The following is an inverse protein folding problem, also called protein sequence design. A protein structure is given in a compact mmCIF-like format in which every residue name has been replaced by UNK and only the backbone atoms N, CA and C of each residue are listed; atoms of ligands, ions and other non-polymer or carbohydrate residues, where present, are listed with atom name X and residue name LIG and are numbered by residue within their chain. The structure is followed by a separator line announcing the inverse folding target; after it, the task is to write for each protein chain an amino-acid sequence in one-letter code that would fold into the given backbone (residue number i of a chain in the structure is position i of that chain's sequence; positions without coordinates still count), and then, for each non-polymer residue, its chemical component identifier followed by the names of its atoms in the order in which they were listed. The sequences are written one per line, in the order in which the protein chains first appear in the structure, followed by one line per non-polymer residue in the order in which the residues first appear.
data_IF_722523785308
#
_entry.id   IF_722523785308
#
_cell.length_a   1.000
_cell.length_b   1.000
_cell.length_c   1.000
_cell.angle_alpha   90.00
_cell.angle_beta   90.00
_cell.angle_gamma   90.00
#
_symmetry.space_group_name_H-M   'P 1'
#
loop_
_entity.id
_entity.type
_entity.pdbx_description
1 polymer ?
#
# COMPACT_ATOMS: atom_id res chain seq x y z
N UNK A 1 -17.57 -11.69 26.31
CA UNK A 1 -16.78 -11.62 24.94
C UNK A 1 -14.95 -11.66 24.71
N UNK A 2 -14.31 -12.24 24.01
CA UNK A 2 -12.84 -12.14 24.68
C UNK A 2 -12.61 -11.01 23.37
N UNK A 3 -11.73 -10.14 24.21
CA UNK A 3 -11.27 -8.81 23.68
C UNK A 3 -10.52 -9.25 22.49
N UNK A 4 -9.35 -10.22 22.29
CA UNK A 4 -8.20 -10.30 21.62
C UNK A 4 -9.23 -11.25 20.55
N UNK A 5 -9.55 -11.66 20.78
CA UNK A 5 -10.54 -12.14 19.48
C UNK A 5 -11.35 -11.85 18.45
N UNK A 6 -12.04 -10.55 19.09
CA UNK A 6 -13.22 -9.40 18.40
C UNK A 6 -12.33 -8.82 18.00
N UNK A 7 -10.81 -8.27 18.21
CA UNK A 7 -9.81 -7.49 17.38
C UNK A 7 -9.21 -7.84 16.20
N UNK A 8 -9.05 -9.27 16.51
CA UNK A 8 -8.51 -10.29 15.77
C UNK A 8 -9.19 -10.53 14.48
N UNK A 9 -10.73 -10.76 14.91
CA UNK A 9 -11.32 -10.61 13.76
C UNK A 9 -12.11 -9.48 13.17
N UNK A 10 -12.02 -8.17 14.35
CA UNK A 10 -12.22 -7.39 13.23
C UNK A 10 -11.21 -6.71 11.91
N UNK A 11 -9.90 -7.23 12.47
CA UNK A 11 -8.68 -7.05 11.40
C UNK A 11 -9.04 -7.62 9.90
N UNK A 12 -9.41 -9.41 10.73
CA UNK A 12 -9.44 -9.94 9.39
C UNK A 12 -11.03 -9.68 8.82
N UNK A 13 -11.77 -9.03 8.78
CA UNK A 13 -13.09 -8.62 8.32
C UNK A 13 -12.59 -7.23 7.60
N UNK A 14 -12.02 -6.21 8.41
CA UNK A 14 -10.51 -5.59 7.22
C UNK A 14 -10.16 -5.74 6.38
N UNK A 15 -9.24 -6.82 6.29
CA UNK A 15 -8.64 -7.44 5.14
C UNK A 15 -9.95 -8.53 4.45
N UNK A 16 -10.77 -8.75 4.21
CA UNK A 16 -11.73 -9.77 3.63
C UNK A 16 -12.47 -8.74 3.22
N UNK A 17 -12.85 -7.45 3.42
CA UNK A 17 -13.48 -6.14 2.27
C UNK A 17 -12.64 -5.82 1.51
N UNK A 18 -11.13 -6.17 1.51
CA UNK A 18 -10.11 -5.49 0.41
C UNK A 18 -9.55 -6.95 -0.73
N UNK A 19 -10.14 -8.31 -0.16
CA UNK A 19 -9.87 -9.47 -1.21
C UNK A 19 -9.92 -9.43 -2.19
N UNK A 20 -9.34 -9.62 -3.09
CA UNK A 20 -9.59 -9.76 -4.47
C UNK A 20 -10.58 -10.44 -5.34
N UNK A 21 -10.09 -11.57 -4.71
CA UNK A 21 -11.03 -12.76 -4.94
C UNK A 21 -12.48 -12.75 -5.01
N UNK A 22 -12.75 -12.32 -3.73
CA UNK A 22 -14.42 -11.32 -3.35
C UNK A 22 -14.85 -9.93 -4.51
N UNK A 23 -13.89 -9.33 -4.34
CA UNK A 23 -14.18 -7.53 -4.62
C UNK A 23 -14.21 -7.69 -6.36
N UNK A 24 -13.14 -8.20 -6.58
CA UNK A 24 -13.11 -8.03 -8.67
C UNK A 24 -13.98 -8.63 -9.02
N UNK A 25 -14.84 -10.00 -8.92
CA UNK A 25 -16.01 -10.15 -9.59
C UNK A 25 -16.98 -9.46 -10.48
N UNK A 26 -17.75 -8.55 -9.42
CA UNK A 26 -18.70 -7.71 -9.85
C UNK A 26 -18.51 -6.31 -10.75
N UNK A 27 -16.81 -6.15 -11.14
CA UNK A 27 -16.46 -5.52 -11.51
C UNK A 27 -15.50 -5.28 -13.15
N UNK A 28 -15.47 -7.17 -13.19
CA UNK A 28 -15.35 -7.57 -14.59
C UNK A 28 -16.17 -7.11 -15.36
N UNK A 29 -15.58 -6.65 -16.69
CA UNK A 29 -16.90 -6.34 -18.09
C UNK A 29 -16.71 -7.93 -18.99
N UNK A 30 -17.28 -7.55 -20.29
CA UNK A 30 -17.73 -8.11 -20.87
C UNK A 30 -16.79 -8.71 -21.36
N UNK A 31 -16.30 -9.78 -22.08
CA UNK A 31 -15.02 -10.12 -22.77
C UNK A 31 -15.24 -8.97 -24.63
N UNK A 32 -13.87 -8.76 -24.79
CA UNK A 32 -14.22 -7.83 -26.23
C UNK A 32 -14.72 -9.01 -27.32
N UNK A 33 -14.71 -7.96 -28.27
CA UNK A 33 -14.60 -9.14 -29.72
C UNK A 33 -13.17 -9.76 -30.45
N UNK A 34 -12.33 -8.86 -29.67
CA UNK A 34 -10.74 -9.41 -29.35
C UNK A 34 -10.66 -10.30 -28.37
N UNK A 35 -9.33 -9.68 -27.84
CA UNK A 35 -8.14 -10.48 -27.13
C UNK A 35 -8.34 -10.10 -25.58
N UNK A 36 -8.13 -10.36 -24.45
CA UNK A 36 -7.96 -9.40 -23.34
C UNK A 36 -6.75 -9.71 -22.62
N UNK A 37 -5.69 -8.57 -23.05
CA UNK A 37 -4.57 -8.46 -22.38
C UNK A 37 -4.44 -8.67 -20.85
N UNK A 38 -3.99 -8.89 -19.57
CA UNK A 38 -4.31 -9.00 -18.13
C UNK A 38 -2.76 -8.46 -17.96
N UNK A 39 -2.54 -7.27 -17.30
CA UNK A 39 -1.67 -6.92 -16.84
C UNK A 39 -1.29 -5.72 -15.92
N UNK A 40 -0.64 -6.00 -15.26
CA UNK A 40 -0.47 -5.01 -13.67
C UNK A 40 0.47 -5.35 -12.71
N UNK A 41 0.41 -4.40 -11.89
CA UNK A 41 1.71 -4.66 -10.38
C UNK A 41 1.14 -3.81 -9.12
N UNK A 42 1.88 -4.69 -8.04
CA UNK A 42 1.42 -4.51 -6.66
C UNK A 42 1.28 -5.83 -5.76
N UNK A 43 1.70 -5.54 -5.15
CA UNK A 43 1.50 -6.23 -3.79
C UNK A 43 -0.05 -7.48 -3.74
N UNK A 44 -1.00 -6.96 -4.30
CA UNK A 44 -2.49 -7.60 -4.58
C UNK A 44 -2.34 -8.31 -6.37
N UNK A 45 -1.68 -7.85 -6.96
CA UNK A 45 -1.26 -7.92 -8.55
C UNK A 45 -2.05 -9.67 -8.40
N UNK A 46 -1.18 -11.05 -7.97
CA UNK A 46 -1.31 -12.06 -8.16
C UNK A 46 -2.61 -12.68 -8.09
N UNK A 47 -3.25 -11.94 -6.63
CA UNK A 47 -4.71 -12.66 -6.61
C UNK A 47 -5.62 -11.82 -7.44
N UNK A 48 -5.35 -10.60 -7.58
CA UNK A 48 -6.38 -10.18 -8.93
C UNK A 48 -6.12 -10.72 -10.21
N UNK A 49 -5.18 -10.99 -10.65
CA UNK A 49 -4.89 -11.92 -11.55
C UNK A 49 -5.88 -13.36 -11.39
N UNK A 50 -5.68 -14.21 -10.36
CA UNK A 50 -6.85 -15.23 -9.96
C UNK A 50 -8.02 -14.71 -9.71
N UNK A 51 -8.12 -13.88 -9.86
CA UNK A 51 -9.82 -13.38 -9.40
C UNK A 51 -10.23 -13.46 -10.75
N UNK A 52 -9.49 -12.61 -11.49
CA UNK A 52 -9.89 -12.38 -13.04
C UNK A 52 -10.19 -14.15 -14.05
N UNK A 53 -8.85 -14.66 -13.64
CA UNK A 53 -9.25 -15.97 -13.99
C UNK A 53 -9.92 -16.77 -13.77
N UNK A 54 -10.34 -17.29 -12.43
CA UNK A 54 -11.60 -17.52 -12.08
C UNK A 54 -12.99 -17.61 -12.59
N UNK A 55 -13.04 -15.74 -12.95
CA UNK A 55 -14.21 -15.73 -13.70
C UNK A 55 -14.28 -14.79 -14.83
N UNK A 56 -13.97 -15.34 -15.22
CA UNK A 56 -13.51 -14.82 -16.43
C UNK A 56 -13.95 -16.09 -17.74
N UNK A 57 -14.65 -15.67 -18.98
CA UNK A 57 -15.63 -17.14 -19.46
C UNK A 57 -14.55 -18.04 -20.01
N UNK A 58 -14.23 -19.22 -20.13
CA UNK A 58 -13.33 -19.90 -20.51
C UNK A 58 -12.88 -20.03 -21.72
N UNK A 59 -14.05 -19.89 -22.82
CA UNK A 59 -13.89 -19.96 -24.13
C UNK A 59 -13.43 -18.01 -24.68
N UNK A 60 -13.62 -17.15 -23.67
CA UNK A 60 -13.16 -15.87 -24.02
C UNK A 60 -11.41 -16.05 -23.90
N UNK A 61 -10.78 -15.72 -25.41
CA UNK A 61 -9.20 -15.51 -25.26
C UNK A 61 -8.88 -14.52 -23.82
N UNK A 62 -7.91 -14.90 -23.24
CA UNK A 62 -7.39 -14.05 -21.43
C UNK A 62 -5.75 -14.55 -21.83
N UNK A 63 -4.94 -13.14 -21.82
CA UNK A 63 -3.87 -13.76 -21.81
C UNK A 63 -3.09 -12.34 -20.74
N UNK A 64 -2.03 -12.84 -20.41
CA UNK A 64 -1.27 -11.65 -19.91
C UNK A 64 0.04 -11.92 -18.61
N UNK A 65 0.45 -11.07 -17.82
CA UNK A 65 1.32 -10.93 -17.00
C UNK A 65 1.04 -9.98 -15.65
N UNK A 66 1.16 -10.23 -14.43
CA UNK A 66 0.96 -9.40 -13.76
C UNK A 66 2.42 -9.44 -12.74
N UNK A 67 2.83 -7.84 -11.79
CA UNK A 67 4.28 -8.26 -11.22
C UNK A 67 4.14 -8.12 -10.00
N UNK A 68 4.61 -8.80 -9.09
CA UNK A 68 4.12 -9.00 -7.58
C UNK A 68 5.40 -9.00 -6.90
N UNK A 69 5.33 -8.59 -5.33
CA UNK A 69 6.64 -8.53 -4.80
C UNK A 69 6.88 -10.20 -4.36
N UNK A 70 8.44 -10.49 -3.99
CA UNK A 70 8.72 -11.78 -4.04
C UNK A 70 7.94 -12.35 -2.50
N UNK A 71 7.31 -13.63 -2.45
CA UNK A 71 7.00 -14.07 -1.36
C UNK A 71 5.24 -14.08 -1.89
N UNK A 72 4.86 -13.30 -2.78
CA UNK A 72 3.21 -13.46 -3.09
C UNK A 72 2.77 -13.46 -4.35
N UNK A 73 3.72 -14.61 -4.91
CA UNK A 73 3.12 -15.09 -6.37
C UNK A 73 1.77 -16.07 -5.89
N UNK A 74 1.55 -16.36 -7.01
CA UNK A 74 0.19 -17.25 -7.20
C UNK A 74 0.30 -18.12 -8.07
N UNK A 75 -0.29 -19.11 -8.71
CA UNK A 75 0.15 -20.08 -9.83
C UNK A 75 -1.65 -20.12 -10.14
N UNK A 76 -1.56 -19.33 -11.53
CA UNK A 76 -2.13 -19.08 -12.58
C UNK A 76 -2.33 -19.80 -13.65
N UNK A 77 -3.37 -19.90 -14.94
CA UNK A 77 -3.00 -20.71 -15.94
C UNK A 77 -3.10 -20.10 -17.14
N UNK A 78 -3.55 -18.55 -17.14
CA UNK A 78 -3.39 -17.98 -18.40
C UNK A 78 -2.91 -16.33 -17.92
N UNK A 79 -2.75 -16.34 -17.07
CA UNK A 79 -2.17 -14.73 -16.66
C UNK A 79 -0.67 -15.33 -16.03
N UNK A 80 0.42 -14.53 -16.37
CA UNK A 80 2.48 -15.29 -15.81
C UNK A 80 1.79 -14.27 -14.41
N UNK A 81 2.25 -15.00 -13.46
CA UNK A 81 2.66 -13.82 -12.12
C UNK A 81 4.33 -13.78 -11.89
N UNK A 82 4.99 -12.70 -11.89
CA UNK A 82 5.98 -12.78 -12.00
C UNK A 82 6.51 -11.59 -10.34
N UNK A 83 7.49 -12.81 -9.94
CA UNK A 83 7.76 -11.60 -8.63
C UNK A 83 9.24 -11.28 -9.09
N UNK A 84 9.20 -9.44 -8.46
CA UNK A 84 10.07 -8.47 -8.17
C UNK A 84 10.52 -7.61 -6.79
N UNK A 85 11.41 -7.21 -7.33
CA UNK A 85 11.85 -6.56 -5.93
C UNK A 85 11.10 -5.23 -5.54
N UNK A 86 10.72 -5.19 -4.21
CA UNK A 86 9.68 -3.95 -3.63
C UNK A 86 10.71 -4.15 -1.99
N UNK A 87 10.52 -3.12 -1.44
CA UNK A 87 10.01 -1.97 -2.09
C UNK A 87 11.40 -1.08 -3.02
N UNK A 88 12.99 -1.66 -3.52
CA UNK A 88 13.68 -1.51 -4.55
C UNK A 88 13.80 -2.12 -5.82
N UNK A 89 13.48 -1.45 -6.98
CA UNK A 89 13.25 -2.17 -7.67
C UNK A 89 14.57 -2.88 -8.84
N UNK A 90 14.04 -4.28 -9.00
CA UNK A 90 15.02 -5.20 -9.24
C UNK A 90 14.83 -5.00 -11.21
N UNK A 91 16.14 -5.94 -11.36
CA UNK A 91 16.12 -6.74 -13.15
C UNK A 91 14.44 -7.30 -13.72
N UNK A 92 14.33 -8.04 -12.52
CA UNK A 92 12.90 -8.80 -12.82
C UNK A 92 11.90 -8.32 -13.09
N UNK A 93 11.47 -7.08 -12.44
CA UNK A 93 10.39 -5.73 -12.38
C UNK A 93 10.53 -5.34 -13.86
N UNK A 94 11.93 -4.87 -13.90
CA UNK A 94 11.87 -4.15 -15.34
C UNK A 94 12.04 -5.06 -16.81
N UNK A 95 12.09 -6.32 -16.90
CA UNK A 95 12.02 -6.87 -17.58
C UNK A 95 10.62 -7.34 -18.10
N UNK A 96 9.96 -7.19 -16.87
CA UNK A 96 8.27 -7.83 -17.34
C UNK A 96 7.50 -6.58 -17.10
N UNK A 97 8.12 -5.51 -16.89
CA UNK A 97 7.30 -3.88 -16.96
C UNK A 97 7.81 -3.62 -19.14
N UNK A 98 8.90 -4.09 -19.43
CA UNK A 98 8.85 -3.52 -20.62
C UNK A 98 8.36 -4.87 -21.71
N UNK A 99 8.18 -6.25 -20.92
CA UNK A 99 7.14 -7.29 -21.64
C UNK A 99 5.82 -6.70 -21.86
N UNK A 100 5.61 -6.28 -20.55
CA UNK A 100 3.77 -5.51 -20.45
C UNK A 100 3.76 -4.51 -21.70
N UNK A 101 4.64 -3.31 -21.36
CA UNK A 101 4.47 -1.95 -22.08
C UNK A 101 4.19 -2.32 -23.94
N UNK A 102 5.08 -3.89 -24.34
CA UNK A 102 5.44 -4.49 -25.73
C UNK A 102 4.50 -4.74 -26.36
N UNK A 103 3.30 -5.93 -24.81
CA UNK A 103 2.28 -6.49 -25.17
C UNK A 103 1.24 -5.33 -25.48
N UNK A 104 0.84 -4.63 -25.00
CA UNK A 104 -0.06 -2.71 -24.84
C UNK A 104 -0.16 -2.67 -26.09
N UNK A 105 1.37 -2.18 -26.44
CA UNK A 105 1.52 -1.52 -27.79
C UNK A 105 0.99 -2.64 -28.88
N UNK A 106 0.89 -3.84 -28.65
CA UNK A 106 0.44 -4.88 -29.81
C UNK A 106 -1.08 -5.23 -30.02
N UNK A 107 -2.20 -4.65 -29.12
CA UNK A 107 -3.37 -4.60 -28.78
C UNK A 107 -3.98 -3.95 -29.80
N UNK A 108 -4.99 -4.38 -30.65
CA UNK A 108 -5.95 -3.84 -31.63
C UNK A 108 -7.14 -3.05 -30.98
N UNK A 109 -7.45 -2.11 -31.61
CA UNK A 109 -9.01 -1.31 -30.99
C UNK A 109 -9.92 -2.69 -30.50
N UNK A 110 -10.16 -3.89 -30.95
CA UNK A 110 -11.27 -4.31 -31.01
C UNK A 110 -10.70 -5.71 -29.30
N UNK A 111 -9.62 -5.31 -29.14
CA UNK A 111 -9.26 -6.08 -27.75
C UNK A 111 -9.20 -5.44 -26.24
N UNK A 112 -9.01 -5.64 -25.04
CA UNK A 112 -9.49 -4.93 -24.07
C UNK A 112 -7.77 -5.15 -23.37
N UNK A 113 -7.55 -3.96 -22.85
CA UNK A 113 -6.19 -3.94 -21.60
C UNK A 113 -7.20 -3.62 -20.53
N UNK A 114 -6.87 -4.90 -19.67
CA UNK A 114 -7.35 -4.99 -17.84
C UNK A 114 -5.59 -4.55 -17.82
N UNK A 115 -6.23 -3.05 -16.34
CA UNK A 115 -5.26 -4.04 -15.96
C UNK A 115 -4.95 -3.60 -14.45
N UNK A 116 -4.40 -4.45 -13.24
CA UNK A 116 -4.56 -4.74 -12.16
C UNK A 116 -3.54 -3.87 -11.47
N UNK A 117 -3.83 -3.22 -10.57
CA UNK A 117 -3.02 -1.83 -9.85
C UNK A 117 -3.22 -2.08 -8.63
N UNK A 118 -2.09 -2.29 -7.62
CA UNK A 118 -2.65 -1.80 -6.51
C UNK A 118 -1.44 -1.48 -5.52
N UNK A 119 -1.07 -1.66 -4.41
CA UNK A 119 -0.34 -1.37 -3.21
C UNK A 119 1.12 -1.89 -3.71
N UNK A 120 2.18 -0.77 -3.63
CA UNK A 120 3.75 -1.18 -3.75
C UNK A 120 3.52 -1.05 -5.67
N UNK A 121 3.10 -1.05 -6.66
CA UNK A 121 3.14 -0.85 -7.75
C UNK A 121 4.09 0.08 -8.63
N UNK A 122 4.65 1.25 -7.93
CA UNK A 122 5.25 2.21 -8.44
C UNK A 122 6.68 1.28 -8.45
N UNK A 123 7.04 0.58 -7.56
CA UNK A 123 8.62 -0.40 -7.57
C UNK A 123 8.43 -1.43 -8.72
N UNK A 124 7.70 -2.17 -8.53
CA UNK A 124 7.31 -3.61 -9.00
C UNK A 124 7.19 -3.19 -10.39
N UNK A 125 6.39 -1.95 -11.20
CA UNK A 125 6.11 -1.65 -12.71
C UNK A 125 7.37 -0.43 -12.84
N UNK A 126 8.55 -1.29 -12.79
CA UNK A 126 9.42 0.05 -13.14
C UNK A 126 10.22 0.23 -14.15
N UNK A 127 10.15 1.12 -14.86
CA UNK A 127 10.88 0.97 -16.75
C UNK A 127 11.76 2.62 -16.74
N UNK A 128 12.78 2.33 -16.56
CA UNK A 128 13.09 3.40 -16.91
C UNK A 128 12.73 4.52 -18.25
N UNK A 129 13.13 5.50 -18.46
CA UNK A 129 13.08 6.43 -20.18
C UNK A 129 14.03 5.93 -20.40
N UNK A 130 13.83 6.26 -22.14
CA UNK A 130 14.94 6.22 -22.93
C UNK A 130 16.06 7.22 -22.46
N UNK A 131 17.12 6.57 -22.90
CA UNK A 131 18.68 7.26 -21.96
C UNK A 131 18.70 7.10 -20.69
N UNK A 132 17.77 6.41 -19.81
CA UNK A 132 18.01 6.84 -18.07
C UNK A 132 18.55 4.98 -18.08
N UNK A 133 19.08 4.21 -16.76
CA UNK A 133 19.10 3.02 -16.46
C UNK A 133 18.40 2.65 -14.86
N UNK A 134 18.49 1.00 -15.29
CA UNK A 134 17.44 1.32 -13.63
C UNK A 134 18.87 1.70 -12.45
N UNK A 135 19.90 1.83 -12.57
CA UNK A 135 20.41 2.59 -11.41
C UNK A 135 20.23 4.21 -11.28
N UNK A 136 20.22 4.95 -12.04
CA UNK A 136 19.74 5.53 -12.35
C UNK A 136 18.24 6.27 -11.45
N UNK A 137 17.16 5.32 -11.83
CA UNK A 137 16.35 5.64 -11.30
C UNK A 137 16.46 4.86 -9.55
N UNK A 138 17.13 3.98 -8.68
CA UNK A 138 17.24 3.26 -7.93
C UNK A 138 18.09 4.64 -7.26
N UNK A 139 19.00 4.96 -7.51
CA UNK A 139 20.16 5.91 -7.25
C UNK A 139 19.26 7.51 -6.81
N UNK A 140 18.26 8.27 -7.64
CA UNK A 140 17.36 8.96 -7.71
C UNK A 140 16.24 8.53 -6.44
N UNK A 141 15.46 7.42 -6.47
CA UNK A 141 14.67 7.15 -5.49
C UNK A 141 15.08 6.65 -3.98
N UNK A 142 16.44 6.65 -3.72
CA UNK A 142 17.08 6.43 -2.55
C UNK A 142 17.30 8.20 -2.04
N UNK A 143 17.54 8.93 -2.90
CA UNK A 143 17.92 10.33 -2.60
C UNK A 143 16.94 11.21 -1.97
N UNK A 144 15.60 10.83 -2.69
CA UNK A 144 13.90 11.34 -2.82
C UNK A 144 13.89 10.71 -1.17
N UNK A 145 13.88 9.62 -0.68
CA UNK A 145 13.58 8.88 0.19
C UNK A 145 14.39 9.68 1.57
N UNK A 146 15.87 9.70 1.20
CA UNK A 146 16.46 10.36 2.23
C UNK A 146 15.93 11.88 3.04
N UNK A 147 15.78 12.42 1.91
CA UNK A 147 15.52 13.54 2.31
C UNK A 147 14.39 13.83 2.73
N UNK A 148 13.59 12.95 2.88
CA UNK A 148 12.19 12.88 3.45
C UNK A 148 10.83 13.85 2.74
N UNK A 149 11.05 13.40 1.17
CA UNK A 149 10.07 14.25 0.21
C UNK A 149 8.55 13.60 0.47
N UNK A 150 7.70 13.95 0.43
CA UNK A 150 6.43 13.54 0.20
C UNK A 150 6.09 12.59 -0.92
N UNK A 151 5.41 11.57 -0.17
CA UNK A 151 5.45 10.63 -1.58
C UNK A 151 4.40 11.53 -2.80
N UNK A 152 3.93 12.28 -3.06
CA UNK A 152 3.58 12.80 -4.39
C UNK A 152 4.35 13.55 -4.95
N UNK A 153 5.11 14.33 -4.70
CA UNK A 153 6.32 15.10 -4.84
C UNK A 153 7.46 13.60 -5.13
N UNK A 154 7.33 12.73 -4.77
CA UNK A 154 8.47 11.82 -5.25
C UNK A 154 7.68 11.22 -6.17
N UNK A 155 6.48 10.91 -6.43
CA UNK A 155 5.86 10.54 -7.21
C UNK A 155 6.03 11.10 -8.91
N UNK A 156 6.33 12.29 -8.47
CA UNK A 156 5.75 13.67 -9.28
C UNK A 156 7.29 13.34 -10.39
N UNK A 157 8.69 12.84 -9.55
CA UNK A 157 9.92 12.52 -10.27
C UNK A 157 10.19 11.41 -10.61
N UNK A 158 9.35 10.83 -10.14
CA UNK A 158 9.47 9.01 -10.53
C UNK A 158 8.58 8.75 -11.82
N UNK A 159 7.38 9.44 -12.23
CA UNK A 159 6.70 9.50 -13.50
C UNK A 159 7.34 9.58 -14.59
N UNK A 160 7.98 11.20 -14.40
CA UNK A 160 9.37 11.43 -15.38
C UNK A 160 10.59 11.00 -15.99
N UNK A 161 11.14 9.85 -15.19
CA UNK A 161 11.76 8.99 -15.20
C UNK A 161 11.30 7.60 -15.69
N UNK A 162 10.40 7.32 -15.54
CA UNK A 162 9.47 6.07 -16.31
C UNK A 162 9.22 6.77 -17.85
N UNK A 163 9.16 5.02 -18.39
CA UNK A 163 8.87 4.84 -19.69
C UNK A 163 7.51 4.24 -19.38
N UNK A 164 7.02 4.06 -18.45
CA UNK A 164 5.17 3.33 -18.61
C UNK A 164 4.62 3.81 -17.51
N UNK A 165 4.71 4.40 -16.28
CA UNK A 165 4.13 5.51 -15.49
C UNK A 165 3.46 6.44 -16.06
N UNK A 166 2.78 7.26 -15.24
CA UNK A 166 2.12 8.77 -15.69
C UNK A 166 1.59 8.46 -17.13
N UNK A 167 0.65 7.28 -16.90
CA UNK A 167 -0.26 7.62 -18.30
C UNK A 167 0.17 6.87 -19.19
N UNK A 168 1.88 6.95 -19.17
CA UNK A 168 2.21 6.26 -20.43
C UNK A 168 1.61 4.77 -21.07
N UNK A 169 1.23 4.12 -19.94
CA UNK A 169 0.75 2.58 -20.18
C UNK A 169 -0.47 2.45 -21.19
N UNK A 170 -1.42 3.38 -20.59
CA UNK A 170 -2.56 3.39 -21.46
C UNK A 170 -2.19 4.51 -22.81
N UNK A 171 -1.50 5.38 -22.55
CA UNK A 171 -1.09 6.09 -24.04
C UNK A 171 -0.58 4.92 -25.24
N UNK A 172 -0.07 3.91 -24.94
CA UNK A 172 1.13 3.14 -25.54
C UNK A 172 -0.50 1.95 -26.07
N UNK A 173 -1.64 1.68 -25.56
CA UNK A 173 -2.45 0.96 -25.72
C UNK A 173 -3.74 1.34 -27.18
N UNK A 174 -4.05 0.78 -27.82
CA UNK A 174 -4.73 1.41 -29.21
C UNK A 174 -6.56 0.45 -28.74
N UNK A 175 -6.61 0.03 -27.81
CA UNK A 175 -7.47 -1.18 -27.36
C UNK A 175 -8.24 0.23 -26.22
N UNK A 176 -9.47 -0.26 -25.63
CA UNK A 176 -10.26 0.11 -24.39
C UNK A 176 -9.39 -0.33 -23.42
N UNK A 177 -9.24 0.73 -22.18
CA UNK A 177 -8.40 -0.07 -21.24
C UNK A 177 -9.58 0.20 -19.94
N UNK A 178 -9.29 -0.95 -19.19
CA UNK A 178 -9.87 -0.74 -17.82
C UNK A 178 -9.02 -0.91 -16.57
N UNK A 179 -8.63 0.05 -15.50
CA UNK A 179 -7.76 -0.19 -14.92
C UNK A 179 -8.63 -0.42 -13.55
N UNK A 180 -8.42 -1.76 -12.48
CA UNK A 180 -8.85 -1.93 -11.41
C UNK A 180 -7.75 -1.99 -10.36
N UNK A 181 -8.33 -0.92 -9.38
CA UNK A 181 -7.47 -0.51 -8.35
C UNK A 181 -7.78 -0.88 -7.01
N UNK A 182 -6.55 -1.74 -6.32
CA UNK A 182 -6.98 -1.74 -4.94
C UNK A 182 -6.24 -0.40 -4.12
N UNK A 183 -6.82 0.53 -3.76
CA UNK A 183 -5.92 1.77 -3.52
C UNK A 183 -5.13 1.30 -1.98
N UNK A 184 -4.05 1.87 -1.62
CA UNK A 184 -3.14 2.15 -0.74
C UNK A 184 -2.99 3.96 -0.31
N UNK A 185 -3.14 4.71 -0.96
CA UNK A 185 -3.04 5.98 -0.75
C UNK A 185 -3.75 6.97 -0.76
N UNK A 186 -4.09 7.68 0.51
CA UNK A 186 -4.90 8.48 1.07
C UNK A 186 -5.63 9.21 0.12
N UNK A 187 -6.67 9.28 -0.28
CA UNK A 187 -7.61 10.38 -0.82
C UNK A 187 -7.58 9.11 -2.49
N UNK A 188 -7.17 8.02 -2.58
CA UNK A 188 -7.70 7.48 -3.76
C UNK A 188 -7.62 7.71 -5.08
N UNK A 189 -6.34 8.46 -5.23
CA UNK A 189 -6.24 9.14 -6.43
C UNK A 189 -5.68 8.02 -7.52
N UNK A 190 -6.25 7.51 -8.49
CA UNK A 190 -5.62 7.00 -9.60
C UNK A 190 -4.03 6.89 -9.81
N UNK A 191 -3.82 8.71 -9.94
CA UNK A 191 -2.75 9.43 -10.71
C UNK A 191 -1.28 8.87 -9.88
N UNK A 192 -1.76 8.53 -8.42
CA UNK A 192 -0.72 8.36 -7.21
C UNK A 192 -0.43 6.60 -6.97
N UNK A 193 -1.80 6.14 -7.10
CA UNK A 193 -1.54 4.37 -6.89
C UNK A 193 -0.44 4.18 -7.90
N UNK A 194 0.41 3.03 -7.96
CA UNK A 194 1.16 2.88 -8.84
C UNK A 194 2.20 3.72 -9.76
N UNK A 195 1.83 4.48 -9.14
CA UNK A 195 2.64 6.08 -10.12
C UNK A 195 1.90 6.08 -11.40
N UNK A 196 0.42 6.03 -11.55
CA UNK A 196 -0.76 6.65 -12.22
C UNK A 196 -0.24 5.72 -13.54
N UNK A 197 0.21 4.48 -13.63
CA UNK A 197 0.10 3.97 -15.19
C UNK A 197 -1.07 3.89 -16.45
N UNK A 198 -2.09 4.27 -15.76
CA UNK A 198 -3.11 5.08 -16.45
C UNK A 198 -3.80 5.72 -16.28
N UNK A 199 -3.32 6.66 -15.61
CA UNK A 199 -4.05 7.82 -15.34
C UNK A 199 -3.45 9.20 -15.71
N UNK A 200 -4.32 9.97 -16.20
CA UNK A 200 -3.45 11.69 -16.56
C UNK A 200 -2.83 11.95 -15.14
N UNK A 201 -1.05 12.72 -15.71
CA UNK A 201 -0.18 13.49 -15.34
C UNK A 201 -0.49 15.15 -14.65
N UNK A 202 -0.81 15.90 -14.04
CA UNK A 202 -0.65 16.91 -14.16
C UNK A 202 0.19 17.57 -13.96
N UNK A 203 1.09 16.85 -13.41
CA UNK A 203 3.01 17.48 -13.08
C UNK A 203 3.25 17.27 -14.33
N UNK A 204 4.24 18.30 -14.63
CA UNK A 204 5.32 18.73 -15.95
C UNK A 204 6.61 18.19 -15.18
N UNK A 205 7.57 18.35 -16.30
CA UNK A 205 9.12 17.69 -15.89
C UNK A 205 9.47 19.43 -15.32
N UNK A 206 9.63 20.15 -15.56
CA UNK A 206 9.53 21.70 -14.97
C UNK A 206 9.33 21.50 -13.11
N UNK A 207 8.08 20.68 -12.84
CA UNK A 207 7.24 20.01 -11.12
C UNK A 207 8.61 19.25 -10.68
N UNK A 208 9.33 18.27 -11.73
CA UNK A 208 9.84 17.45 -10.73
C UNK A 208 11.34 17.58 -10.87
N UNK A 209 11.51 18.95 -11.96
CA UNK A 209 12.99 19.64 -11.06
C UNK A 209 13.07 20.44 -10.17
N UNK A 210 11.73 20.71 -9.79
CA UNK A 210 11.86 22.32 -8.59
C UNK A 210 11.80 21.05 -7.75
N UNK A 211 11.24 19.92 -7.91
CA UNK A 211 11.12 18.87 -6.27
C UNK A 211 12.57 18.72 -6.25
N UNK A 212 13.25 18.36 -7.32
CA UNK A 212 14.82 17.94 -6.71
C UNK A 212 15.61 19.24 -6.05
N UNK A 213 15.12 20.49 -6.98
CA UNK A 213 15.75 21.78 -5.79
C UNK A 213 15.14 21.88 -4.51
N UNK A 214 14.06 22.25 -4.21
CA UNK A 214 13.47 21.99 -3.45
C UNK A 214 13.94 21.00 -1.79
N UNK A 215 14.23 20.00 -2.64
CA UNK A 215 14.63 19.11 -1.47
C UNK A 215 16.25 18.62 -1.09
N UNK A 216 16.63 19.70 -2.44
CA UNK A 216 18.25 19.14 -2.09
C UNK A 216 18.51 18.09 -2.95
N UNK A 217 17.96 17.47 -3.51
CA UNK A 217 18.23 15.99 -3.83
C UNK A 217 19.51 16.24 -4.94
N UNK A 218 20.47 15.07 -4.77
CA UNK A 218 21.34 14.65 -5.13
C UNK A 218 21.40 13.57 -6.46
N UNK A 219 20.47 14.03 -7.20
CA UNK A 219 20.01 13.04 -8.13
C UNK A 219 21.71 13.16 -9.32
N UNK A 220 21.52 11.55 -9.70
CA UNK A 220 22.36 11.41 -11.12
C UNK A 220 22.22 12.60 -11.97
N UNK A 221 23.53 12.97 -12.34
CA UNK A 221 23.57 13.50 -13.50
C UNK A 221 22.54 13.60 -15.09
N UNK A 222 22.76 12.16 -15.20
CA UNK A 222 21.66 11.58 -16.51
C UNK A 222 20.18 11.91 -16.02
N UNK A 223 20.11 11.68 -14.45
CA UNK A 223 18.43 12.61 -14.07
C UNK A 223 18.31 13.60 -14.57
N UNK A 224 18.89 14.26 -13.85
CA UNK A 224 19.03 15.86 -14.10
C UNK A 224 18.71 16.02 -15.51
N UNK A 225 19.91 15.73 -16.31
CA UNK A 225 19.85 16.13 -17.44
C UNK A 225 18.36 15.72 -18.40
N UNK A 226 18.32 14.86 -18.18
CA UNK A 226 16.60 14.00 -18.61
C UNK A 226 15.74 15.11 -18.41
N UNK A 227 15.47 15.46 -17.09
CA UNK A 227 14.37 16.14 -16.55
C UNK A 227 15.02 16.87 -17.13
N UNK A 228 15.73 18.15 -17.13
CA UNK A 228 16.16 19.88 -18.22
C UNK A 228 15.73 19.38 -19.70
N UNK A 229 15.79 17.86 -20.36
CA UNK A 229 16.32 17.91 -21.99
C UNK A 229 13.65 17.67 -21.87
N UNK A 230 13.58 17.56 -20.92
CA UNK A 230 11.84 17.67 -21.02
C UNK A 230 11.62 18.61 -20.79
N UNK A 231 11.95 19.23 -20.02
CA UNK A 231 11.07 20.57 -19.37
C UNK A 231 11.62 21.77 -20.39
N UNK A 232 12.79 21.60 -21.58
CA UNK A 232 13.09 22.47 -22.77
C UNK A 232 12.28 21.61 -23.81
N UNK A 233 10.88 21.15 -24.06
CA UNK A 233 10.07 20.27 -24.49
C UNK A 233 10.93 19.37 -25.98
N UNK A 234 12.36 18.93 -24.96
CA UNK A 234 12.92 18.05 -26.20
C UNK A 234 12.92 16.38 -26.01
N UNK A 235 11.75 16.17 -25.03
CA UNK A 235 11.38 14.99 -24.44
C UNK A 235 9.85 15.28 -24.26
N UNK A 236 8.78 14.23 -25.27
CA UNK A 236 7.25 14.64 -24.62
C UNK A 236 6.85 14.34 -23.07
N UNK A 237 5.71 15.11 -23.10
CA UNK A 237 5.40 15.22 -21.39
C UNK A 237 4.60 14.20 -21.61
N UNK A 238 4.56 13.82 -20.38
CA UNK A 238 3.58 12.72 -19.88
C UNK A 238 1.95 12.98 -20.32
N UNK A 239 1.42 11.86 -20.55
CA UNK A 239 0.06 12.63 -20.96
C UNK A 239 -0.66 13.05 -19.90
N UNK A 240 -1.59 13.78 -20.16
CA UNK A 240 -2.25 15.30 -19.37
C UNK A 240 -3.35 15.37 -19.27
N UNK A 241 -4.31 15.62 -17.84
CA UNK A 241 -5.50 15.79 -17.87
C UNK A 241 -6.43 16.59 -19.28
N UNK A 242 -7.39 15.68 -20.01
CA UNK A 242 -7.45 16.35 -21.41
C UNK A 242 -7.15 15.33 -22.66
N UNK A 243 -6.24 15.11 -22.53
CA UNK A 243 -5.61 14.04 -23.69
C UNK A 243 -7.01 12.73 -23.97
N UNK A 244 -6.94 13.32 -25.48
CA UNK A 244 -7.65 12.39 -26.24
C UNK A 244 -7.91 10.98 -25.68
N UNK A 245 -5.94 10.16 -25.32
CA UNK A 245 -6.44 9.27 -24.67
C UNK A 245 -6.95 8.40 -23.84
N UNK A 246 -7.32 8.92 -22.97
CA UNK A 246 -7.77 9.07 -21.73
C UNK A 246 -9.30 9.08 -22.19
N UNK A 247 -10.02 9.15 -23.29
CA UNK A 247 -11.24 8.83 -23.68
C UNK A 247 -11.95 7.53 -23.70
N UNK A 248 -10.47 6.60 -24.06
CA UNK A 248 -10.58 5.30 -23.69
C UNK A 248 -10.17 4.22 -22.64
N UNK A 249 -9.74 5.17 -21.55
CA UNK A 249 -9.41 4.89 -20.20
C UNK A 249 -10.47 4.68 -19.15
N UNK A 250 -11.03 3.79 -18.32
CA UNK A 250 -11.45 3.80 -17.09
C UNK A 250 -10.67 3.20 -16.20
N UNK A 251 -10.41 4.25 -14.94
CA UNK A 251 -9.68 3.82 -13.74
C UNK A 251 -10.88 3.62 -12.77
N UNK A 252 -10.96 2.39 -11.95
CA UNK A 252 -12.19 1.93 -11.35
C UNK A 252 -11.43 1.69 -9.99
N UNK A 253 -11.25 2.65 -8.79
CA UNK A 253 -11.02 1.65 -7.42
C UNK A 253 -12.01 1.29 -6.69
N UNK A 254 -11.72 -0.15 -6.56
CA UNK A 254 -12.65 -1.19 -6.27
C UNK A 254 -12.19 -1.84 -4.71
N UNK A 255 -11.61 -1.14 -4.02
CA UNK A 255 -10.76 -0.99 -2.53
C UNK A 255 -10.61 -0.07 -2.30
N UNK A 256 -10.33 0.52 -0.82
CA UNK A 256 -10.17 1.58 -0.49
C UNK A 256 -9.83 1.49 1.34
N UNK A 257 -9.05 1.73 2.23
CA UNK A 257 -8.79 1.89 3.62
C UNK A 257 -10.03 1.89 4.16
N UNK A 258 -10.54 3.37 3.66
CA UNK A 258 -11.76 3.71 4.44
C UNK A 258 -13.33 2.24 4.22
N UNK A 259 -13.46 1.75 3.24
CA UNK A 259 -14.08 0.49 2.90
C UNK A 259 -13.97 -0.66 3.88
N UNK A 260 -12.43 -0.58 4.04
CA UNK A 260 -12.01 -1.67 4.96
C UNK A 260 -12.04 -1.57 6.29
N UNK A 261 -11.61 -0.45 6.72
CA UNK A 261 -12.21 0.09 8.29
C UNK A 261 -13.76 -0.02 8.44
N UNK A 262 -14.51 0.52 7.59
CA UNK A 262 -16.42 0.21 7.72
C UNK A 262 -16.44 -0.65 7.89
N UNK A 263 -15.96 -1.95 7.00
CA UNK A 263 -16.30 -3.28 7.39
C UNK A 263 -15.84 -3.86 8.93
N UNK A 264 -14.44 -3.32 9.23
CA UNK A 264 -14.19 -3.74 10.94
C UNK A 264 -14.99 -3.08 11.91
N UNK A 265 -15.66 -1.79 11.60
CA UNK A 265 -16.38 -1.58 12.56
C UNK A 265 -18.20 -1.89 12.51
N UNK A 266 -18.31 -2.19 11.45
CA UNK A 266 -19.42 -3.06 11.13
C UNK A 266 -19.77 -4.16 11.92
N UNK A 267 -18.05 -5.46 12.14
CA UNK A 267 -17.94 -6.59 12.72
C UNK A 267 -17.88 -5.77 14.32
N UNK A 268 -17.43 -4.80 15.00
CA UNK A 268 -17.78 -4.20 16.18
C UNK A 268 -19.34 -4.18 16.71
N UNK A 269 -20.05 -3.77 16.14
CA UNK A 269 -21.31 -3.66 16.09
C UNK A 269 -22.20 -4.36 15.67
N UNK A 270 -21.84 -5.44 15.32
CA UNK A 270 -22.51 -6.41 15.09
C UNK A 270 -22.27 -7.66 16.29
N UNK A 271 -21.49 -7.39 17.29
CA UNK A 271 -21.11 -7.70 18.34
C UNK A 271 -21.33 -6.85 19.58
N UNK A 272 -22.38 -5.78 19.79
CA UNK A 272 -22.76 -4.85 20.66
C UNK A 272 -21.58 -4.36 20.74
N UNK A 273 -21.01 -3.81 20.00
CA UNK A 273 -19.68 -2.37 20.33
C UNK A 273 -20.04 -1.63 19.39
N UNK A 274 -20.23 -0.15 20.11
CA UNK A 274 -20.00 0.82 19.70
C UNK A 274 -18.88 1.08 18.22
N UNK A 275 -18.92 1.42 17.17
CA UNK A 275 -17.38 1.79 16.34
C UNK A 275 -17.52 3.77 15.91
N UNK A 276 -16.08 3.71 16.06
CA UNK A 276 -15.96 5.29 15.56
C UNK A 276 -14.70 5.25 14.57
N UNK A 277 -15.16 5.11 13.39
CA UNK A 277 -13.78 5.70 12.79
C UNK A 277 -13.35 7.07 12.49
N UNK A 278 -12.02 6.74 12.85
CA UNK A 278 -11.14 7.99 13.17
C UNK A 278 -10.72 8.59 11.97
N UNK A 279 -10.45 7.92 10.92
CA UNK A 279 -9.71 8.13 9.61
C UNK A 279 -8.96 7.12 9.07
N UNK A 280 -8.84 7.18 7.42
CA UNK A 280 -8.02 6.26 6.81
C UNK A 280 -6.30 6.79 6.79
N UNK A 281 -6.31 8.45 7.00
CA UNK A 281 -5.11 9.21 6.72
C UNK A 281 -4.22 9.27 7.78
N UNK A 282 -4.36 8.28 8.82
CA UNK A 282 -3.07 8.86 9.88
C UNK A 282 -1.81 8.38 9.78
N UNK A 283 -0.78 9.31 9.37
CA UNK A 283 0.57 9.47 9.14
C UNK A 283 1.49 9.78 10.36
N UNK A 284 2.37 10.31 10.23
CA UNK A 284 3.86 10.04 10.30
C UNK A 284 4.55 9.39 11.44
N UNK A 285 5.26 9.48 12.09
CA UNK A 285 5.24 8.67 13.25
C UNK A 285 5.08 7.87 14.35
N UNK A 286 4.72 6.35 14.48
CA UNK A 286 3.93 5.78 14.44
C UNK A 286 4.16 5.55 15.88
N UNK A 287 5.21 6.40 16.80
CA UNK A 287 5.46 6.42 18.45
C UNK A 287 4.64 7.88 18.89
N UNK A 288 4.03 8.60 17.80
CA UNK A 288 3.47 10.06 18.19
C UNK A 288 1.97 9.62 17.65
N UNK A 289 1.81 8.82 16.98
CA UNK A 289 0.35 8.67 16.55
C UNK A 289 0.08 7.49 17.83
N UNK A 290 0.39 7.07 18.37
CA UNK A 290 -0.09 6.29 19.79
C UNK A 290 -0.30 6.81 20.26
N UNK A 291 0.84 7.86 20.75
CA UNK A 291 0.19 8.87 22.18
C UNK A 291 -1.36 9.50 21.83
N UNK A 292 -0.86 9.88 20.37
CA UNK A 292 -2.56 10.95 20.39
C UNK A 292 -3.76 9.95 20.49
N UNK A 293 -3.81 9.06 20.11
CA UNK A 293 -4.68 8.10 19.96
C UNK A 293 -5.04 7.43 21.46
N UNK A 294 -3.49 6.97 22.84
CA UNK A 294 -3.64 6.82 23.84
C UNK A 294 -4.52 7.85 24.77
N UNK A 295 -4.25 9.14 24.61
CA UNK A 295 -5.41 10.36 24.93
C UNK A 295 -6.21 10.48 24.78
N UNK A 296 -6.94 10.31 23.28
CA UNK A 296 -8.39 9.50 23.03
C UNK A 296 -8.88 8.65 23.86
N UNK A 297 -8.17 7.38 23.82
CA UNK A 297 -8.34 6.35 24.76
C UNK A 297 -8.98 6.61 26.23
N UNK A 298 -7.61 7.30 26.93
CA UNK A 298 -8.15 7.79 28.35
C UNK A 298 -9.71 8.89 28.61
N UNK A 299 -9.45 9.82 27.44
CA UNK A 299 -11.03 10.63 27.64
C UNK A 299 -12.12 9.39 27.72
N UNK A 300 -11.83 8.92 26.27
CA UNK A 300 -13.44 7.21 26.61
C UNK A 300 -13.52 6.60 28.43
N UNK A 301 -12.21 6.72 28.57
CA UNK A 301 -12.16 5.36 29.49
C UNK A 301 -12.73 5.87 31.09
N UNK A 302 -11.74 7.18 30.98
CA UNK A 302 -12.27 8.08 32.26
C UNK A 302 -13.84 8.72 32.34
N UNK A 303 -14.35 9.57 30.75
CA UNK A 303 -15.70 10.52 31.14
C UNK A 303 -16.14 9.86 29.76
N UNK A 304 -16.55 8.20 29.28
CA UNK A 304 -17.25 8.57 28.35
C UNK A 304 -17.26 9.15 27.17
N UNK A 305 -16.68 10.16 26.83
CA UNK A 305 -16.91 11.07 25.43
C UNK A 305 -15.62 10.94 24.98
N UNK A 306 -16.03 11.18 23.34
CA UNK A 306 -17.07 11.64 22.67
C UNK A 306 -18.61 10.45 22.47
N UNK A 307 -17.82 9.32 23.26
CA UNK A 307 -17.99 7.79 22.87
C UNK A 307 -18.54 6.77 23.98
N UNK A 308 -19.75 6.91 24.60
CA UNK A 308 -19.29 5.78 26.04
C UNK A 308 -19.09 4.48 25.72
N UNK A 309 -18.03 3.90 26.41
CA UNK A 309 -17.96 2.46 26.84
C UNK A 309 -19.44 1.34 26.27
N UNK A 310 -19.18 0.50 25.95
CA UNK A 310 -18.05 -0.26 25.06
C UNK A 310 -17.97 0.57 23.63
N UNK A 311 -16.71 0.94 23.17
CA UNK A 311 -16.24 1.36 22.05
C UNK A 311 -15.02 1.11 21.36
N UNK A 312 -15.10 0.94 20.18
CA UNK A 312 -13.97 0.47 19.11
C UNK A 312 -13.63 1.94 18.47
N UNK A 313 -12.03 2.80 18.80
CA UNK A 313 -12.14 3.60 17.92
C UNK A 313 -10.85 2.98 17.07
N UNK A 314 -10.87 2.80 15.48
CA UNK A 314 -10.57 2.65 14.82
C UNK A 314 -9.98 3.80 13.90
N UNK A 315 -8.66 3.39 13.15
CA UNK A 315 -7.60 4.07 12.35
C UNK A 315 -7.00 3.17 11.10
N UNK A 316 -7.19 3.77 9.83
CA UNK A 316 -6.25 3.45 9.17
C UNK A 316 -4.43 4.51 8.97
N UNK A 317 -4.22 4.20 7.93
CA UNK A 317 -3.51 5.21 7.07
C UNK A 317 -1.95 4.20 7.37
N UNK A 318 -0.95 5.02 7.00
CA UNK A 318 0.88 4.69 6.82
C UNK A 318 1.47 5.40 8.02
N UNK A 319 1.98 4.59 8.75
CA UNK A 319 3.32 5.75 9.88
C UNK A 319 4.25 4.96 9.46
N UNK A 320 5.38 5.60 9.89
CA UNK A 320 6.60 5.90 9.43
C UNK A 320 7.40 5.72 10.92
N UNK A 321 8.40 4.63 11.07
CA UNK A 321 10.20 4.62 11.72
C UNK A 321 10.68 4.99 11.18
N UNK A 322 11.49 6.30 12.44
CA UNK A 322 12.70 6.91 11.78
C UNK A 322 13.53 6.35 12.49
N UNK A 323 14.47 5.66 11.79
CA UNK A 323 15.67 4.60 12.87
C UNK A 323 16.61 5.77 12.56
N UNK A 324 17.43 5.40 13.81
CA UNK A 324 18.44 6.30 14.41
C UNK A 324 20.12 5.47 13.60
N UNK A 325 21.05 6.17 13.79
CA UNK A 325 22.49 5.76 13.48
C UNK A 325 22.93 4.34 14.38
N UNK A 326 21.98 3.79 15.31
CA UNK A 326 22.43 3.14 16.03
C UNK A 326 21.87 1.49 15.49
N UNK A 327 21.25 1.63 14.53
CA UNK A 327 20.32 0.76 13.75
C UNK A 327 18.94 0.03 14.13
N UNK A 328 18.59 -1.22 13.39
CA UNK A 328 17.10 -1.09 13.66
C UNK A 328 17.23 -2.48 14.80
N UNK A 329 16.54 -2.39 15.62
CA UNK A 329 15.73 -4.42 16.62
C UNK A 329 14.82 -4.77 15.21
N UNK A 330 14.40 -5.52 15.91
CA UNK A 330 13.32 -6.43 14.90
C UNK A 330 11.83 -5.67 15.29
N UNK A 331 10.97 -5.46 14.14
CA UNK A 331 9.98 -4.95 14.24
C UNK A 331 9.28 -4.11 12.82
N UNK A 332 8.30 -3.35 13.42
CA UNK A 332 7.97 -2.63 11.77
C UNK A 332 6.54 -1.27 12.73
N UNK A 333 6.19 -0.43 11.84
CA UNK A 333 5.25 0.75 12.02
C UNK A 333 4.29 0.31 13.19
N UNK A 334 3.41 -1.13 13.00
CA UNK A 334 1.84 -1.70 13.43
C UNK A 334 2.67 -1.58 15.08
N UNK A 335 4.00 -2.67 15.22
CA UNK A 335 4.13 -3.12 16.61
C UNK A 335 5.26 -2.11 16.87
N UNK A 336 5.83 -1.06 16.82
CA UNK A 336 6.38 0.14 17.21
C UNK A 336 5.34 0.91 17.39
N UNK A 337 3.89 1.41 16.80
CA UNK A 337 2.48 1.97 17.56
C UNK A 337 1.81 0.99 18.71
N UNK A 338 1.82 0.10 18.50
CA UNK A 338 1.40 -0.69 19.87
C UNK A 338 2.32 -0.44 21.04
N UNK A 339 4.05 -1.23 21.03
CA UNK A 339 4.03 -0.84 21.96
C UNK A 339 4.71 0.70 22.71
N UNK A 340 4.32 1.87 21.94
CA UNK A 340 4.30 3.01 22.13
C UNK A 340 3.12 3.25 23.22
N UNK A 341 2.05 2.77 22.38
CA UNK A 341 0.46 2.56 22.97
C UNK A 341 0.38 2.26 24.10
N UNK A 342 1.26 0.94 24.61
CA UNK A 342 1.35 0.17 25.66
C UNK A 342 2.15 1.03 26.93
N UNK A 343 3.22 1.82 26.18
CA UNK A 343 3.67 2.61 27.51
C UNK A 343 3.01 3.69 27.95
N UNK A 344 2.49 4.60 26.72
CA UNK A 344 1.50 5.32 27.13
C UNK A 344 0.14 4.99 28.20
N UNK A 345 0.15 4.17 27.44
CA UNK A 345 -1.60 3.68 28.51
C UNK A 345 -1.11 3.48 30.08
N UNK A 346 -0.11 2.55 29.65
CA UNK A 346 0.54 2.52 31.73
C UNK A 346 -0.19 1.02 32.08
N UNK A 347 -1.20 0.11 31.36
CA UNK A 347 -1.59 -0.90 31.44
C UNK A 347 -2.91 -0.53 31.68
N UNK A 348 -3.76 0.60 31.25
CA UNK A 348 -5.02 0.99 31.85
C UNK A 348 -5.91 0.12 31.60
N UNK A 349 -6.75 -0.39 32.54
CA UNK A 349 -8.05 -1.64 32.81
C UNK A 349 -8.89 -1.52 31.02
N UNK A 350 -9.34 -2.63 30.68
CA UNK A 350 -10.46 -2.32 29.92
C UNK A 350 -10.10 -1.75 28.69
N UNK A 351 -8.75 -1.63 28.31
CA UNK A 351 -8.68 -1.10 26.90
C UNK A 351 -7.42 -2.05 26.47
N UNK A 352 -7.85 -2.34 25.30
CA UNK A 352 -7.42 -3.45 24.32
C UNK A 352 -6.97 -2.96 22.88
N UNK A 353 -6.03 -3.25 22.44
CA UNK A 353 -5.86 -3.05 21.26
C UNK A 353 -4.81 -4.03 19.89
N UNK A 354 -5.44 -3.29 18.65
CA UNK A 354 -4.40 -4.05 17.75
C UNK A 354 -3.91 -3.63 17.10
N UNK A 355 -2.89 -3.54 16.02
CA UNK A 355 -2.28 -2.63 14.69
C UNK A 355 -1.58 -3.36 13.49
N UNK A 356 -1.85 -4.10 12.63
CA UNK A 356 -1.39 -4.66 11.47
C UNK A 356 -1.38 -3.98 10.69
N UNK A 357 -0.43 -4.34 9.77
CA UNK A 357 -0.66 -3.72 8.36
C UNK A 357 -1.70 -5.57 7.41
N UNK A 358 -2.90 -4.42 6.64
CA UNK A 358 -3.33 -5.33 5.95
C UNK A 358 -2.94 -6.24 4.83
N UNK A 359 -1.54 -6.01 4.65
CA UNK A 359 -0.62 -7.10 3.58
C UNK A 359 -0.19 -8.24 4.50
N UNK A 360 0.02 -8.20 5.49
CA UNK A 360 -0.13 -9.58 6.13
C UNK A 360 1.66 -9.08 7.04
N UNK A 361 2.46 -8.45 6.52
CA UNK A 361 3.64 -8.04 6.87
C UNK A 361 3.97 -6.63 7.44
N UNK A 362 4.15 -6.81 8.72
CA UNK A 362 4.76 -5.47 9.67
C UNK A 362 6.11 -5.11 9.44
N UNK A 363 6.31 -3.96 8.52
CA UNK A 363 7.84 -4.31 8.20
C UNK A 363 8.66 -5.23 7.71
N UNK A 364 9.83 -6.13 8.56
CA UNK A 364 10.46 -7.04 7.73
C UNK A 364 10.24 -8.65 8.24
N UNK A 365 9.51 -8.43 9.13
CA UNK A 365 9.31 -9.64 9.86
C UNK A 365 7.95 -10.73 9.45
N UNK A 366 7.29 -12.03 9.89
CA UNK A 366 6.54 -12.69 9.53
C UNK A 366 5.16 -12.10 9.72
N UNK A 367 4.45 -11.25 10.69
CA UNK A 367 3.65 -11.11 11.97
C UNK A 367 3.08 -9.91 10.93
N UNK A 368 1.76 -9.75 10.53
CA UNK A 368 1.04 -8.65 10.27
C UNK A 368 0.83 -7.59 11.29
N UNK A 369 1.23 -7.75 12.67
CA UNK A 369 1.33 -6.90 13.66
C UNK A 369 1.03 -7.90 14.90
N UNK A 370 0.55 -6.99 15.96
CA UNK A 370 0.28 -7.52 17.06
C UNK A 370 -0.87 -7.26 17.59
N UNK A 371 -1.40 -7.41 18.68
CA UNK A 371 -2.53 -7.27 20.20
C UNK A 371 -2.07 -6.96 21.14
N UNK A 372 -2.69 -6.06 22.04
CA UNK A 372 -2.05 -5.41 23.76
C UNK A 372 -3.62 -5.44 24.37
N UNK A 373 -2.74 -6.49 25.50
CA UNK A 373 -3.88 -6.59 26.45
C UNK A 373 -3.66 -5.46 27.25
N UNK A 374 -4.37 -5.31 28.89
CA UNK A 374 -3.78 -4.13 29.76
C UNK A 374 -2.42 -4.91 30.49
N UNK A 375 -2.57 -6.02 30.32
CA UNK A 375 -1.31 -6.81 31.48
C UNK A 375 -0.17 -6.64 30.91
N UNK A 376 -0.09 -6.31 29.19
CA UNK A 376 1.12 -6.76 28.63
C UNK A 376 2.46 -6.06 29.15
N UNK A 377 2.38 -4.76 30.04
CA UNK A 377 3.53 -4.73 30.59
C UNK A 377 4.14 -5.36 31.53
N UNK A 378 3.17 -5.67 32.60
CA UNK A 378 3.36 -6.62 33.67
C UNK A 378 3.94 -7.89 33.27
N UNK A 379 3.34 -8.61 32.19
CA UNK A 379 3.71 -9.71 31.30
C UNK A 379 5.36 -9.37 31.61
N UNK A 380 5.41 -8.54 30.33
CA UNK A 380 6.72 -8.48 30.18
C UNK A 380 7.87 -8.02 31.40
N UNK A 381 7.43 -7.36 32.43
CA UNK A 381 8.56 -7.05 33.41
C UNK A 381 8.79 -8.36 34.46
N UNK A 382 7.89 -9.58 33.93
CA UNK A 382 7.62 -10.70 34.92
C UNK A 382 8.68 -11.86 34.10
N UNK A 383 9.01 -11.16 32.59
CA UNK A 383 9.81 -11.93 31.62
C UNK A 383 11.44 -10.72 32.08
N UNK A 384 11.23 -9.92 32.50
CA UNK A 384 12.78 -9.29 32.36
C UNK A 384 13.00 -8.60 31.72
N UNK A 385 11.89 -7.69 30.71
CA UNK A 385 11.60 -6.96 29.91
C UNK A 385 11.52 -5.45 29.86
N UNK A 386 12.38 -4.81 29.56
CA UNK A 386 12.17 -3.38 29.70
C UNK A 386 11.39 -2.90 28.65
N UNK A 387 10.45 -2.60 28.33
CA UNK A 387 9.43 -2.12 27.14
C UNK A 387 10.13 -0.37 26.52
N UNK A 388 10.27 -0.10 27.29
CA UNK A 388 11.19 1.34 27.04
C UNK A 388 12.24 1.52 26.61
N UNK A 389 13.32 0.56 26.73
CA UNK A 389 14.43 -0.10 26.12
C UNK A 389 14.27 -0.54 25.02
N UNK A 390 13.53 -1.33 24.81
CA UNK A 390 13.09 -2.34 23.43
C UNK A 390 12.29 -1.24 22.63
N UNK A 391 11.52 -0.22 22.91
CA UNK A 391 11.02 1.18 22.47
C UNK A 391 12.25 1.58 21.34
N UNK A 392 12.75 2.26 22.39
CA UNK A 392 14.18 3.23 21.80
C UNK A 392 14.71 2.39 21.41
N UNK A 393 15.43 0.76 20.89
CA UNK A 393 16.14 -0.16 20.12
C UNK A 393 15.09 -0.46 19.02
N UNK A 394 14.25 -0.24 18.86
CA UNK A 394 13.27 -0.15 17.43
C UNK A 394 12.84 -1.69 18.06
N UNK A 395 13.01 -2.82 18.47
CA UNK A 395 12.74 -4.14 18.63
C UNK A 395 11.44 -4.47 19.36
N UNK A 396 10.06 -3.86 18.79
CA UNK A 396 8.87 -3.77 19.07
C UNK A 396 8.33 -5.69 18.96
N UNK A 397 8.91 -5.98 17.70
CA UNK A 397 8.83 -7.83 17.33
C UNK A 397 9.35 -8.26 18.60
N UNK A 398 9.98 -8.65 18.90
CA UNK A 398 11.09 -8.92 20.34
C UNK A 398 9.53 -8.74 21.21
N UNK A 399 9.10 -7.53 21.91
CA UNK A 399 8.37 -7.36 23.42
C UNK A 399 6.80 -7.98 22.72
N UNK A 400 6.69 -8.01 21.58
CA UNK A 400 4.93 -8.98 21.29
C UNK A 400 5.47 -10.24 21.24
N UNK A 401 6.28 -10.99 20.60
CA UNK A 401 6.91 -12.47 20.48
C UNK A 401 7.24 -13.06 22.07
N UNK A 402 8.00 -12.57 22.54
CA UNK A 402 8.13 -13.01 24.12
C UNK A 402 6.82 -12.97 25.35
N UNK A 403 5.92 -12.08 24.79
CA UNK A 403 4.27 -12.15 25.00
C UNK A 403 3.28 -13.05 24.25
N UNK A 404 3.93 -13.95 23.28
CA UNK A 404 3.15 -14.52 22.37
C UNK A 404 1.86 -13.64 21.91
N UNK A 405 2.15 -12.49 21.40
CA UNK A 405 0.57 -11.13 21.45
C UNK A 405 0.65 -10.95 19.78
N UNK A 406 1.80 -11.65 19.19
CA UNK A 406 2.02 -11.64 17.34
C UNK A 406 0.52 -11.99 16.91
N UNK A 407 0.48 -11.43 15.51
CA UNK A 407 -0.81 -11.62 14.64
C UNK A 407 -0.42 -12.03 13.65
N UNK A 408 0.26 -13.61 12.94
CA UNK A 408 0.17 -13.89 11.96
C UNK A 408 -0.31 -14.71 11.14
N UNK A 409 -0.66 -13.43 10.19
CA UNK A 409 -1.31 -14.20 8.82
C UNK A 409 -0.86 -15.08 7.69
N UNK A 410 0.78 -14.83 7.12
CA UNK A 410 1.20 -14.74 6.32
C UNK A 410 0.82 -13.55 5.09
N UNK A 411 1.23 -13.61 3.97
CA UNK A 411 1.03 -12.55 3.17
C UNK A 411 -0.94 -12.73 2.77
N UNK A 412 -1.43 -11.37 2.78
CA UNK A 412 -3.02 -11.52 2.50
C UNK A 412 -3.21 -11.59 1.29
N UNK A 413 -2.04 -11.35 0.38
CA UNK A 413 -2.05 -10.84 -0.72
C UNK A 413 -3.10 -9.48 -1.65
N UNK A 414 -3.35 -8.43 -0.24
CA UNK A 414 -3.97 -7.37 -0.65
C UNK A 414 -3.17 -6.19 0.19
N UNK A 415 -3.72 -4.82 -0.32
CA UNK A 415 -3.03 -3.99 0.34
C UNK A 415 -3.64 -2.50 0.83
N UNK A 416 -4.41 -2.47 2.04
CA UNK A 416 -5.29 -1.11 1.87
C UNK A 416 -4.57 -0.06 3.37
N UNK A 417 -3.24 -0.37 3.30
CA UNK A 417 -2.68 0.25 4.42
C UNK A 417 -2.57 -0.55 5.73
N UNK A 418 -2.54 0.38 6.60
CA UNK A 418 -2.43 -0.08 8.28
C UNK A 418 -4.07 -0.05 8.51
N UNK A 419 -4.29 -1.48 9.37
CA UNK A 419 -5.15 -1.41 10.40
C UNK A 419 -5.02 -0.97 11.73
N UNK A 420 -5.84 -0.08 12.52
CA UNK A 420 -5.42 -0.27 13.90
C UNK A 420 -6.71 -0.19 14.51
N UNK A 421 -7.22 -0.35 15.83
CA UNK A 421 -8.56 -0.60 16.50
C UNK A 421 -8.15 -0.25 18.42
N UNK A 422 -8.35 0.08 18.65
CA UNK A 422 -8.83 0.36 20.45
C UNK A 422 -9.96 -0.02 21.01
N UNK A 423 -10.11 -0.90 21.61
CA UNK A 423 -11.76 -1.06 22.46
C UNK A 423 -11.21 -0.97 23.83
N UNK A 424 -12.64 -0.06 23.95
CA UNK A 424 -12.71 0.50 25.02
C UNK A 424 -14.12 -0.74 25.76
N UNK A 425 -13.58 -0.99 26.68
CA UNK A 425 -14.77 -1.78 27.70
C UNK A 425 -15.31 -1.56 28.64
#
# INVERSE_FOLDING_TARGET
MNPRQLLVDSFHAAVAAADPLRILPPHLPRPPKGKTLVVGAGKAAGSMALAVEQHWPVKAPLEGLVITRYGHGLLTNRVKVIEAGHPVPDQAGSAAAREILRAARGLAPDDLLLVLVSGGGSALLSLAAEGLGMEDLRAATRELLRCGAPIQDMNTVRKHLSAIQGGRLAAACRARVLALIVSDVTGDDPSHIASGPCAPDPASYADALEVLDRYGVRAPQAVRAHLERGARGAIAETPKPGDRVFGRVENRVVATAQASLQAAAQHFRSHGVAAAVLGDSVTGEAREAAKVHGALARQVAAHGEPWPPPVALISGGECTVTLGEAGAGRGGRCTEYLLSLAIDLGGLPGVHAIACDTDGIDGTEDNAGAVLAPDALARAAALGLDAKKLLAGHDSHGFFSALSDLVVTGPTRTNVNDFRAILIA
#
